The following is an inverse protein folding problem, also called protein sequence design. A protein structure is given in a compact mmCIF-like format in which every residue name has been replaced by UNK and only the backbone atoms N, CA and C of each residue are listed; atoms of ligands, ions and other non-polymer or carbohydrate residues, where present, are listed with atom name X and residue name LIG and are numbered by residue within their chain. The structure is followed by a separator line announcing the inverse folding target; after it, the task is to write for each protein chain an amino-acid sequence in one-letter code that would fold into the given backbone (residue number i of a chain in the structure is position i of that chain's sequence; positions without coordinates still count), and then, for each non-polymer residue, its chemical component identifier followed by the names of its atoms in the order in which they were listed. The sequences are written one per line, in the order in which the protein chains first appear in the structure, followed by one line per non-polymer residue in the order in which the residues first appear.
data_IF_830394093962
#
_entry.id   IF_830394093962
#
_cell.length_a   1.000
_cell.length_b   1.000
_cell.length_c   1.000
_cell.angle_alpha   90.00
_cell.angle_beta   90.00
_cell.angle_gamma   90.00
#
_symmetry.space_group_name_H-M   'P 1'
#
loop_
_entity.id
_entity.type
_entity.pdbx_description
1 polymer ?
#
# COMPACT_ATOMS: atom_id res chain seq x y z
N UNK A 1 -17.47 -25.53 32.69
CA UNK A 1 -17.96 -24.20 32.04
C UNK A 1 -16.47 -22.96 32.64
N UNK A 2 -15.15 -22.74 31.60
CA UNK A 2 -14.67 -21.70 32.41
C UNK A 2 -13.98 -21.05 30.78
N UNK A 3 -14.62 -19.74 31.08
CA UNK A 3 -14.91 -18.99 29.55
C UNK A 3 -13.44 -18.64 29.29
N UNK A 4 -12.87 -18.94 28.34
CA UNK A 4 -11.51 -18.95 27.48
C UNK A 4 -11.86 -17.26 27.17
N UNK A 5 -11.19 -16.31 28.17
CA UNK A 5 -10.93 -14.75 27.69
C UNK A 5 -9.98 -14.99 26.27
N UNK A 6 -10.70 -14.76 24.97
CA UNK A 6 -9.88 -14.15 23.68
C UNK A 6 -8.80 -12.66 24.31
N UNK A 7 -7.51 -12.72 24.13
CA UNK A 7 -7.48 -11.19 24.41
C UNK A 7 -7.55 -10.39 23.18
N UNK A 8 -8.69 -9.34 23.59
CA UNK A 8 -8.97 -8.36 22.22
C UNK A 8 -7.13 -7.81 21.61
N UNK A 9 -7.21 -8.09 20.95
CA UNK A 9 -6.06 -7.58 19.56
C UNK A 9 -6.35 -6.10 19.19
N UNK A 10 -5.61 -5.39 20.25
CA UNK A 10 -5.97 -3.93 20.27
C UNK A 10 -4.45 -4.00 19.54
N UNK A 11 -4.33 -3.64 18.53
CA UNK A 11 -2.68 -3.58 17.85
C UNK A 11 -3.85 -1.93 16.90
N UNK A 12 -3.67 -1.30 17.87
CA UNK A 12 -3.84 0.37 17.30
C UNK A 12 -2.73 1.27 17.34
N UNK A 13 -1.23 0.41 16.64
CA UNK A 13 -0.14 1.08 16.64
C UNK A 13 -0.28 2.59 15.73
N UNK A 14 -0.40 3.19 17.31
CA UNK A 14 -0.57 4.85 16.92
C UNK A 14 0.63 4.98 16.28
N UNK A 15 1.18 5.14 15.24
CA UNK A 15 2.16 5.15 14.74
C UNK A 15 1.96 6.67 14.98
N UNK A 16 3.41 7.44 15.23
CA UNK A 16 4.22 8.91 15.61
C UNK A 16 4.67 9.23 14.23
N UNK A 17 4.12 10.32 14.10
CA UNK A 17 4.82 10.79 12.79
C UNK A 17 6.35 11.23 13.25
N UNK A 18 6.90 11.05 12.62
CA UNK A 18 8.35 10.94 12.41
C UNK A 18 9.29 11.92 11.59
N UNK A 19 9.75 12.69 11.67
CA UNK A 19 10.65 13.40 10.48
C UNK A 19 11.73 13.10 11.05
N UNK A 20 13.21 12.96 10.21
CA UNK A 20 14.56 12.77 10.01
C UNK A 20 15.16 14.17 9.26
N UNK A 21 16.11 14.94 10.12
CA UNK A 21 16.43 16.23 9.14
C UNK A 21 18.01 15.84 9.03
N UNK A 22 18.60 16.04 7.99
CA UNK A 22 19.68 15.37 7.40
C UNK A 22 20.82 16.54 7.79
N UNK A 23 22.03 16.19 8.84
CA UNK A 23 23.02 17.15 9.04
C UNK A 23 24.53 16.69 8.40
N UNK A 24 25.00 17.99 8.08
CA UNK A 24 26.51 17.18 7.73
C UNK A 24 27.08 17.43 9.28
N UNK A 25 26.97 18.54 10.15
CA UNK A 25 27.88 18.40 11.31
C UNK A 25 26.74 18.14 12.60
N UNK A 26 26.38 17.45 13.78
CA UNK A 26 26.17 16.93 14.95
C UNK A 26 25.70 18.17 15.78
N UNK A 27 24.59 18.98 15.57
CA UNK A 27 24.37 19.86 16.10
C UNK A 27 22.80 20.48 16.34
N UNK A 28 22.50 20.60 17.55
CA UNK A 28 21.31 21.22 17.89
C UNK A 28 20.59 22.58 17.58
N UNK A 29 19.24 22.77 16.82
CA UNK A 29 19.21 24.14 16.93
C UNK A 29 19.33 24.88 17.87
N UNK A 30 19.34 26.39 17.59
CA UNK A 30 18.92 27.08 18.50
C UNK A 30 17.76 27.34 18.89
N UNK A 31 17.14 27.07 20.57
CA UNK A 31 16.01 26.81 20.83
C UNK A 31 14.99 28.21 20.36
N UNK A 32 15.63 29.31 21.64
CA UNK A 32 15.39 30.84 21.04
C UNK A 32 14.65 31.41 19.87
N UNK A 33 15.70 30.55 18.48
CA UNK A 33 15.23 31.13 16.81
C UNK A 33 14.32 29.79 16.73
N UNK A 34 14.00 29.08 16.95
CA UNK A 34 13.24 27.91 17.17
C UNK A 34 11.67 28.29 17.32
N UNK A 35 11.42 28.87 18.29
CA UNK A 35 10.30 29.33 19.32
C UNK A 35 10.15 30.54 18.35
N UNK A 36 11.13 31.15 18.10
CA UNK A 36 10.70 32.49 17.51
C UNK A 36 10.18 32.34 15.84
N UNK A 37 10.86 31.28 15.83
CA UNK A 37 10.03 31.04 14.16
C UNK A 37 8.71 30.32 13.92
N UNK A 38 8.81 29.28 14.77
CA UNK A 38 7.24 28.50 15.26
C UNK A 38 6.11 29.73 15.44
N UNK A 39 6.51 30.52 16.30
CA UNK A 39 5.42 31.88 16.60
C UNK A 39 5.21 32.69 15.31
N UNK A 40 6.26 32.86 14.61
CA UNK A 40 5.72 33.45 13.19
C UNK A 40 5.31 33.17 12.35
N UNK A 41 5.64 31.91 11.89
CA UNK A 41 4.76 31.13 11.11
C UNK A 41 3.51 29.87 11.20
N UNK A 42 3.29 30.25 13.10
CA UNK A 42 2.05 29.62 13.12
C UNK A 42 1.49 30.28 14.50
N UNK A 43 1.35 31.72 14.41
CA UNK A 43 0.86 32.12 15.57
C UNK A 43 -0.20 31.63 16.33
N UNK A 44 -1.68 31.21 15.38
CA UNK A 44 -2.30 30.39 16.14
C UNK A 44 -2.03 29.23 17.46
N UNK A 45 -1.26 28.63 17.36
CA UNK A 45 -0.42 27.95 18.67
C UNK A 45 -0.22 28.50 19.49
N UNK A 46 0.25 27.59 20.80
CA UNK A 46 1.14 28.29 21.91
C UNK A 46 2.58 27.34 21.32
N UNK A 47 3.49 28.37 21.36
CA UNK A 47 4.86 27.71 21.36
C UNK A 47 5.53 28.32 22.62
N UNK A 48 6.05 27.12 23.10
CA UNK A 48 7.08 27.55 24.57
C UNK A 48 8.39 26.36 24.66
N UNK A 49 9.38 26.56 25.51
CA UNK A 49 10.51 25.96 26.00
C UNK A 49 9.54 25.40 26.61
N UNK A 50 9.92 23.92 27.07
CA UNK A 50 10.03 23.16 28.02
C UNK A 50 10.94 22.61 29.04
N UNK A 51 10.89 23.14 30.13
CA UNK A 51 11.86 22.96 31.04
C UNK A 51 11.75 21.46 31.56
N UNK A 52 12.85 20.88 30.68
CA UNK A 52 13.12 19.45 31.14
C UNK A 52 14.45 19.81 31.73
N UNK A 53 14.46 19.05 33.57
CA UNK A 53 15.04 19.20 34.13
C UNK A 53 16.58 19.49 33.86
N UNK A 54 17.36 20.20 33.90
CA UNK A 54 18.81 20.66 33.55
C UNK A 54 20.06 19.19 33.48
N UNK A 55 20.07 18.58 32.49
CA UNK A 55 20.72 17.96 32.41
C UNK A 55 21.58 19.02 31.47
N UNK A 56 23.04 18.61 32.55
CA UNK A 56 24.20 19.47 31.29
C UNK A 56 24.80 18.97 30.53
N UNK A 57 24.04 18.36 29.45
CA UNK A 57 23.89 17.46 28.25
C UNK A 57 24.07 18.36 27.49
N UNK A 58 24.87 18.92 26.39
CA UNK A 58 24.51 19.78 25.05
C UNK A 58 24.01 18.38 23.77
N UNK A 59 24.30 17.53 24.10
CA UNK A 59 23.48 16.42 23.26
C UNK A 59 22.51 15.79 23.54
N UNK A 60 21.71 16.07 24.95
CA UNK A 60 20.05 16.06 25.45
C UNK A 60 19.46 16.26 24.27
N UNK A 61 18.01 15.79 24.67
CA UNK A 61 16.96 15.92 23.59
C UNK A 61 16.38 17.35 23.71
N UNK A 62 15.90 18.05 22.76
CA UNK A 62 15.05 19.27 22.84
C UNK A 62 13.88 19.05 23.00
N UNK A 63 13.25 19.67 23.90
CA UNK A 63 11.95 20.01 23.80
C UNK A 63 11.28 20.66 23.73
N UNK A 64 10.14 20.99 22.81
CA UNK A 64 9.15 22.35 22.52
C UNK A 64 7.78 21.78 22.90
N UNK A 65 7.23 22.69 23.54
CA UNK A 65 6.04 22.57 24.31
C UNK A 65 4.85 23.25 22.91
N UNK A 66 4.14 22.37 22.83
CA UNK A 66 2.98 23.36 21.91
C UNK A 66 1.57 22.90 21.97
N UNK A 67 0.67 23.70 22.98
CA UNK A 67 -0.30 24.24 23.63
C UNK A 67 -0.87 22.60 24.87
N UNK A 68 -1.21 21.82 25.31
CA UNK A 68 -0.81 20.49 26.17
C UNK A 68 -0.52 19.32 25.38
N UNK A 69 0.51 19.47 24.41
CA UNK A 69 1.55 18.66 23.83
C UNK A 69 3.05 18.94 23.73
N UNK A 70 4.20 17.69 23.58
CA UNK A 70 5.45 18.22 23.58
C UNK A 70 5.70 17.15 22.10
N UNK A 71 6.70 18.02 21.65
CA UNK A 71 7.31 18.03 20.51
C UNK A 71 8.70 17.66 20.60
N UNK A 72 9.36 16.47 20.42
CA UNK A 72 11.20 16.41 20.48
C UNK A 72 11.79 16.39 19.79
N UNK A 73 12.89 16.74 19.74
CA UNK A 73 14.02 17.30 18.95
C UNK A 73 15.17 16.53 19.36
N UNK A 74 15.53 15.03 18.64
CA UNK A 74 16.77 14.31 19.57
C UNK A 74 17.97 14.10 18.32
N UNK A 75 19.04 14.89 18.97
CA UNK A 75 19.84 14.36 18.03
C UNK A 75 20.76 13.38 17.95
N UNK A 76 20.62 12.59 16.86
CA UNK A 76 21.61 11.65 16.34
C UNK A 76 22.87 11.55 16.05
N UNK A 77 24.27 11.71 16.48
CA UNK A 77 25.83 11.89 16.15
C UNK A 77 26.22 10.38 15.00
N UNK A 78 25.22 10.31 14.05
CA UNK A 78 25.39 9.43 13.30
C UNK A 78 24.36 9.39 11.70
N UNK A 79 24.75 8.67 10.88
CA UNK A 79 23.97 9.10 9.76
C UNK A 79 22.57 8.04 9.60
N UNK A 80 21.57 8.39 8.83
CA UNK A 80 20.33 7.21 8.94
C UNK A 80 20.96 6.30 7.93
N UNK A 81 20.58 5.43 8.26
CA UNK A 81 20.73 4.04 7.44
C UNK A 81 20.51 4.33 5.80
N UNK A 82 21.56 3.71 4.77
CA UNK A 82 20.93 4.44 3.19
C UNK A 82 20.03 3.42 2.33
N UNK A 83 18.96 4.05 2.23
CA UNK A 83 18.07 2.87 1.60
C UNK A 83 18.31 3.66 -0.05
N UNK A 84 18.36 2.82 -1.34
CA UNK A 84 18.80 3.05 -2.23
C UNK A 84 17.57 2.95 -3.10
N UNK A 85 16.95 2.50 -3.12
CA UNK A 85 15.37 2.52 -3.65
C UNK A 85 14.46 4.20 -3.30
N UNK A 86 14.68 4.68 -1.93
CA UNK A 86 14.05 6.33 -1.45
C UNK A 86 14.98 7.05 -2.27
N UNK A 87 16.23 7.16 -2.21
CA UNK A 87 17.14 7.94 -2.97
C UNK A 87 16.72 8.08 -4.55
N UNK A 88 16.07 7.21 -4.48
CA UNK A 88 16.61 7.11 -6.99
C UNK A 88 14.78 7.52 -6.88
N UNK A 89 14.15 7.24 -6.07
CA UNK A 89 12.46 7.90 -6.40
C UNK A 89 12.72 9.60 -5.85
N UNK A 90 13.59 10.13 -4.80
CA UNK A 90 13.79 11.40 -4.36
C UNK A 90 14.37 12.19 -5.33
N UNK A 91 15.43 11.28 -6.52
CA UNK A 91 16.35 11.80 -7.30
C UNK A 91 15.33 12.46 -8.55
N UNK A 92 14.18 11.91 -8.87
CA UNK A 92 13.34 12.49 -10.23
C UNK A 92 12.63 13.97 -9.69
N UNK A 93 12.80 13.87 -8.36
CA UNK A 93 12.06 15.86 -8.43
C UNK A 93 13.25 16.65 -7.50
N UNK A 94 14.51 15.67 -6.82
CA UNK A 94 15.00 16.52 -6.40
C UNK A 94 16.62 15.67 -7.02
N UNK A 95 17.24 16.40 -7.63
CA UNK A 95 18.11 16.09 -8.44
C UNK A 95 19.58 16.03 -7.73
N UNK A 96 19.52 16.98 -6.78
CA UNK A 96 20.64 16.65 -5.46
C UNK A 96 20.30 15.45 -4.36
N UNK A 97 19.45 14.49 -4.34
CA UNK A 97 19.11 13.84 -3.22
C UNK A 97 20.02 12.44 -2.57
N UNK A 98 20.57 11.96 -3.96
CA UNK A 98 21.76 10.89 -3.64
C UNK A 98 23.62 12.03 -3.12
N UNK A 99 23.69 13.19 -3.76
CA UNK A 99 24.52 14.37 -3.00
C UNK A 99 24.47 14.45 -1.48
N UNK A 100 23.23 14.87 -1.34
CA UNK A 100 22.93 15.04 -0.08
C UNK A 100 23.17 14.15 1.20
N UNK A 101 22.29 12.60 0.49
CA UNK A 101 22.56 11.63 1.25
C UNK A 101 24.03 11.31 0.97
N UNK A 102 25.03 11.42 0.41
CA UNK A 102 26.05 10.66 0.56
C UNK A 102 27.16 11.97 1.59
N UNK A 103 26.51 12.98 1.91
CA UNK A 103 27.17 13.90 2.72
C UNK A 103 26.80 14.12 4.47
N UNK A 104 25.90 13.39 4.58
CA UNK A 104 25.29 13.36 5.60
C UNK A 104 25.85 12.69 6.68
N UNK A 105 25.75 13.27 7.83
CA UNK A 105 26.94 12.11 8.85
C UNK A 105 26.26 12.26 10.05
N UNK A 106 24.96 13.24 10.65
CA UNK A 106 24.70 13.38 11.79
C UNK A 106 22.49 13.53 10.84
N UNK A 107 21.95 13.13 11.64
CA UNK A 107 20.17 13.51 11.72
C UNK A 107 19.64 14.16 13.28
N UNK A 108 18.66 14.63 12.88
CA UNK A 108 17.41 14.95 14.00
C UNK A 108 16.40 14.19 14.13
N UNK A 109 15.95 13.71 15.19
CA UNK A 109 14.46 12.90 14.64
C UNK A 109 13.42 13.72 15.56
N UNK A 110 12.33 14.33 14.85
CA UNK A 110 11.97 15.30 15.36
C UNK A 110 10.65 14.42 15.55
N UNK A 111 9.65 14.30 16.28
CA UNK A 111 8.38 14.12 16.37
C UNK A 111 7.43 14.71 17.73
N UNK A 112 6.19 14.05 17.87
CA UNK A 112 5.31 13.98 18.85
C UNK A 112 5.75 12.91 20.34
N UNK A 113 5.62 13.42 21.73
CA UNK A 113 5.66 12.64 22.15
C UNK A 113 4.95 12.12 23.34
N UNK A 114 3.65 13.07 23.75
CA UNK A 114 3.11 12.55 24.06
C UNK A 114 1.80 14.01 24.88
N UNK A 115 1.69 14.65 26.03
CA UNK A 115 1.19 15.38 26.59
C UNK A 115 2.60 16.36 26.88
N UNK A 116 2.43 17.47 27.33
CA UNK A 116 3.52 18.03 27.90
C UNK A 116 2.91 18.59 29.22
N UNK A 117 1.38 17.66 29.42
CA UNK A 117 1.26 18.01 31.59
C UNK A 117 1.21 16.57 31.63
N UNK A 118 1.51 16.32 33.20
CA UNK A 118 1.40 15.42 33.65
C UNK A 118 -0.23 15.29 34.16
N UNK A 119 -0.96 15.19 33.20
CA UNK A 119 -2.13 15.48 33.55
C UNK A 119 -2.74 14.21 32.29
N UNK A 120 -3.90 13.36 33.41
CA UNK A 120 -4.21 12.07 32.56
C UNK A 120 -5.78 12.39 31.11
N UNK A 121 -5.95 14.14 31.46
CA UNK A 121 -6.86 14.48 30.48
C UNK A 121 -6.85 14.91 29.04
N UNK A 122 -5.16 14.98 28.77
CA UNK A 122 -4.68 15.37 27.34
C UNK A 122 -5.37 14.28 26.24
N UNK A 123 -5.85 14.93 25.13
CA UNK A 123 -6.27 14.06 24.37
C UNK A 123 -4.87 14.06 23.15
N UNK A 124 -5.06 12.20 23.29
CA UNK A 124 -4.26 12.10 22.19
C UNK A 124 -4.35 12.42 21.00
N UNK A 125 -3.49 12.61 20.11
CA UNK A 125 -3.49 13.28 18.69
C UNK A 125 -3.45 12.17 17.96
N UNK A 126 -4.40 12.25 16.76
CA UNK A 126 -4.02 11.18 15.85
C UNK A 126 -3.30 11.45 14.97
N UNK A 127 -3.02 10.44 13.99
CA UNK A 127 -1.70 10.62 12.90
C UNK A 127 -1.40 11.77 12.00
N UNK A 128 -2.41 12.19 11.58
CA UNK A 128 -2.82 13.16 10.58
C UNK A 128 -2.36 14.80 11.77
N UNK A 129 -3.11 14.66 12.80
CA UNK A 129 -2.75 16.01 13.95
C UNK A 129 -0.92 15.88 14.26
N UNK A 130 -0.74 14.85 14.67
CA UNK A 130 0.82 14.81 14.86
C UNK A 130 1.33 14.97 13.50
N UNK A 131 1.03 14.49 12.33
CA UNK A 131 2.17 15.17 11.19
C UNK A 131 1.91 17.04 10.71
N UNK A 132 1.23 17.17 11.22
CA UNK A 132 1.16 18.96 10.99
C UNK A 132 2.20 19.23 11.90
N UNK A 133 1.83 18.73 13.16
CA UNK A 133 2.79 19.71 14.56
C UNK A 133 4.05 19.03 14.36
N UNK A 134 4.60 17.74 13.74
CA UNK A 134 6.17 17.68 13.50
C UNK A 134 6.70 18.39 11.74
N UNK A 135 5.17 18.54 11.05
CA UNK A 135 5.65 19.57 9.71
C UNK A 135 6.09 20.51 10.08
N UNK A 136 5.08 21.43 11.08
CA UNK A 136 5.77 22.86 11.45
C UNK A 136 6.86 22.96 12.47
N UNK A 137 7.34 22.09 12.83
CA UNK A 137 8.55 21.95 13.88
C UNK A 137 9.66 21.51 12.90
N UNK A 138 9.56 20.96 12.20
CA UNK A 138 10.71 20.07 11.15
C UNK A 138 10.87 21.71 9.86
N UNK A 139 9.55 22.34 9.72
CA UNK A 139 10.09 23.73 8.85
C UNK A 139 10.79 25.02 10.14
N UNK A 140 10.38 24.70 10.86
CA UNK A 140 11.02 25.47 11.69
C UNK A 140 12.53 25.59 12.09
N UNK A 141 12.41 24.55 12.68
CA UNK A 141 13.99 23.53 12.56
C UNK A 141 14.77 24.38 11.26
N UNK A 142 14.71 23.68 10.12
CA UNK A 142 15.59 24.25 8.99
C UNK A 142 15.75 25.57 8.81
N UNK A 143 15.08 26.65 9.52
CA UNK A 143 15.05 27.71 9.61
C UNK A 143 15.92 28.45 10.42
N UNK A 144 15.85 27.91 11.72
CA UNK A 144 16.69 28.26 12.59
C UNK A 144 17.90 27.42 12.44
N UNK A 145 18.58 26.09 11.89
CA UNK A 145 19.45 25.53 11.29
C UNK A 145 19.51 25.59 10.27
N UNK A 146 20.47 26.93 9.75
CA UNK A 146 20.80 26.95 8.24
C UNK A 146 22.08 25.14 7.85
N UNK A 147 21.90 25.09 6.66
CA UNK A 147 22.79 23.75 6.10
C UNK A 147 22.36 22.61 6.62
N UNK A 148 20.78 22.31 6.88
CA UNK A 148 20.53 21.15 6.61
C UNK A 148 20.39 20.47 5.26
N UNK A 149 20.65 19.43 5.29
CA UNK A 149 20.98 18.75 3.71
C UNK A 149 19.78 17.77 3.26
N UNK A 150 18.58 17.66 3.84
CA UNK A 150 17.30 17.27 3.30
C UNK A 150 16.59 16.59 4.71
N UNK A 151 15.08 16.76 4.21
CA UNK A 151 14.44 15.64 5.78
C UNK A 151 13.53 14.31 4.64
N UNK A 152 14.12 13.60 5.54
CA UNK A 152 13.24 11.95 5.38
C UNK A 152 12.21 12.23 6.36
N UNK A 153 11.03 12.10 5.62
CA UNK A 153 9.63 11.56 6.55
C UNK A 153 8.97 10.17 6.48
N UNK A 154 8.84 9.83 7.74
CA UNK A 154 8.72 8.30 8.19
C UNK A 154 9.32 7.58 7.84
N UNK A 155 10.70 7.78 7.05
CA UNK A 155 11.63 6.87 6.67
C UNK A 155 11.36 6.59 5.12
N UNK A 156 10.93 7.34 4.74
CA UNK A 156 10.38 6.37 3.25
C UNK A 156 10.49 7.97 2.36
N UNK A 157 10.43 8.74 2.60
CA UNK A 157 10.19 9.93 1.91
C UNK A 157 10.83 11.37 1.99
N UNK A 158 11.51 11.55 0.93
CA UNK A 158 12.69 12.34 1.08
C UNK A 158 12.71 13.79 0.03
N UNK A 159 13.17 14.91 0.80
CA UNK A 159 12.79 16.12 0.13
C UNK A 159 13.79 16.97 0.11
N UNK A 160 13.83 17.82 -0.76
CA UNK A 160 15.19 19.27 -0.32
C UNK A 160 14.42 20.20 0.90
N UNK A 161 15.78 20.83 1.67
CA UNK A 161 14.97 21.55 2.55
C UNK A 161 14.22 23.15 2.25
N UNK A 162 14.50 23.19 0.74
CA UNK A 162 14.08 24.05 -0.20
C UNK A 162 12.61 23.78 -0.28
N UNK A 163 12.18 22.60 -0.45
CA UNK A 163 10.68 21.96 -0.63
C UNK A 163 10.04 22.13 0.77
N UNK A 164 10.31 21.61 1.54
CA UNK A 164 10.04 21.35 3.22
C UNK A 164 9.86 23.19 3.72
N UNK A 165 10.54 24.13 3.17
CA UNK A 165 10.65 25.38 3.95
C UNK A 165 9.77 26.17 2.85
N UNK A 166 9.10 26.04 2.04
CA UNK A 166 8.39 26.48 0.71
C UNK A 166 6.46 25.61 1.30
N UNK A 167 6.65 24.58 2.00
CA UNK A 167 5.45 23.79 1.92
C UNK A 167 5.01 23.78 3.41
N UNK A 168 6.05 23.95 4.43
CA UNK A 168 5.71 23.41 5.63
C UNK A 168 4.90 25.24 6.45
N UNK A 169 4.99 26.47 6.42
CA UNK A 169 3.97 27.06 6.04
C UNK A 169 2.29 26.64 6.74
N UNK A 170 2.05 26.07 5.18
CA UNK A 170 0.59 25.05 5.14
C UNK A 170 0.32 23.81 6.39
N UNK A 171 1.49 23.93 7.05
CA UNK A 171 1.22 22.59 7.78
C UNK A 171 -0.31 22.13 8.38
N UNK A 172 -1.06 23.73 8.92
CA UNK A 172 -2.44 23.29 9.47
C UNK A 172 -3.24 23.68 8.34
N UNK A 173 -3.17 24.13 7.00
CA UNK A 173 -4.14 24.27 6.16
C UNK A 173 -5.04 23.19 6.03
N UNK A 174 -6.60 23.63 5.78
CA UNK A 174 -7.59 22.31 5.55
C UNK A 174 -7.19 21.75 4.30
N UNK A 175 -8.14 20.76 3.70
CA UNK A 175 -8.14 20.05 2.77
C UNK A 175 -8.73 21.07 1.73
N UNK A 176 -8.10 21.31 0.29
CA UNK A 176 -7.19 20.50 -0.35
C UNK A 176 -5.48 21.21 -0.25
N UNK A 177 -5.28 22.36 0.94
CA UNK A 177 -3.94 22.82 0.65
C UNK A 177 -3.01 22.49 1.93
N UNK A 178 -3.33 21.66 2.49
CA UNK A 178 -2.35 20.98 3.42
C UNK A 178 -0.97 20.47 2.74
N UNK A 179 0.04 20.47 3.13
CA UNK A 179 1.33 20.11 2.29
C UNK A 179 1.49 18.20 2.73
N UNK A 180 0.48 17.31 1.86
CA UNK A 180 0.61 16.31 1.60
C UNK A 180 1.66 15.52 1.22
N UNK A 181 1.79 16.61 0.02
CA UNK A 181 3.24 15.57 -0.66
C UNK A 181 4.52 15.86 -0.42
N UNK A 182 4.47 15.98 1.20
CA UNK A 182 5.56 16.30 1.93
C UNK A 182 5.62 14.44 3.09
N UNK A 183 4.71 14.26 3.04
CA UNK A 183 4.34 12.80 3.50
C UNK A 183 3.96 11.83 2.64
N UNK A 184 4.17 12.15 1.85
CA UNK A 184 3.54 10.86 0.84
C UNK A 184 4.86 11.26 -0.70
N UNK A 185 4.74 10.28 -1.09
CA UNK A 185 5.16 10.59 -2.92
C UNK A 185 4.01 9.75 -3.90
N UNK A 186 4.19 10.29 -5.08
CA UNK A 186 3.35 9.92 -6.39
C UNK A 186 4.32 9.13 -7.18
N UNK A 187 4.55 7.93 -7.19
CA UNK A 187 5.72 7.43 -8.40
C UNK A 187 4.91 6.62 -9.92
N UNK A 188 5.08 6.89 -10.58
CA UNK A 188 4.81 7.44 -11.42
C UNK A 188 5.12 5.67 -12.28
N UNK A 189 4.68 5.11 -12.88
CA UNK A 189 4.83 3.64 -13.86
C UNK A 189 4.38 4.00 -14.95
N UNK A 190 4.77 2.62 -15.97
CA UNK A 190 4.04 2.18 -16.86
C UNK A 190 3.88 0.84 -16.65
N UNK A 191 3.02 0.51 -17.32
CA UNK A 191 2.16 -0.84 -17.55
C UNK A 191 1.29 -1.06 -19.23
N UNK A 192 2.36 -1.46 -20.05
CA UNK A 192 2.16 -1.70 -21.16
C UNK A 192 2.02 -0.05 -21.54
N UNK A 193 0.83 0.19 -22.53
CA UNK A 193 0.65 1.49 -22.92
C UNK A 193 0.19 2.44 -21.49
N UNK A 194 -0.20 1.76 -20.55
CA UNK A 194 -1.32 2.81 -19.35
C UNK A 194 0.22 3.46 -18.98
N UNK A 195 -0.24 4.77 -18.33
CA UNK A 195 0.71 5.50 -17.33
C UNK A 195 -0.38 5.18 -15.90
N UNK A 196 0.41 4.72 -15.00
CA UNK A 196 -0.29 4.48 -13.59
C UNK A 196 0.41 5.23 -12.44
N UNK A 197 -0.46 4.91 -11.23
CA UNK A 197 0.89 5.53 -10.72
C UNK A 197 0.50 4.42 -8.95
N UNK A 198 1.50 5.04 -7.86
CA UNK A 198 1.10 4.38 -6.80
C UNK A 198 1.13 5.29 -5.68
N UNK A 199 1.34 5.43 -4.46
CA UNK A 199 1.23 6.01 -3.36
C UNK A 199 2.87 5.53 -2.71
N UNK A 200 3.31 6.05 -1.93
CA UNK A 200 4.11 5.43 -1.07
C UNK A 200 3.91 6.92 0.93
N UNK A 201 3.44 5.86 1.95
CA UNK A 201 3.55 6.99 2.83
C UNK A 201 2.11 7.20 2.96
N UNK A 202 0.92 6.79 2.26
CA UNK A 202 -0.01 7.63 2.52
C UNK A 202 -0.88 5.95 3.32
N UNK A 203 -0.32 5.25 3.53
CA UNK A 203 -0.78 4.05 4.38
C UNK A 203 -0.49 4.02 5.77
N UNK A 204 0.30 5.60 6.05
CA UNK A 204 0.57 5.90 7.78
C UNK A 204 -0.67 6.59 8.18
N UNK A 205 -1.76 7.32 7.04
CA UNK A 205 -2.73 8.21 7.55
C UNK A 205 -4.38 7.00 7.52
N UNK A 206 -3.96 6.06 6.38
CA UNK A 206 -5.60 5.54 6.23
C UNK A 206 -5.28 4.02 6.01
N UNK A 207 -4.05 3.34 6.31
CA UNK A 207 -3.61 2.31 6.23
C UNK A 207 -3.59 1.29 4.63
N UNK A 208 -4.01 2.15 3.77
CA UNK A 208 -3.58 2.01 2.33
C UNK A 208 -2.56 2.66 2.26
N UNK A 209 -2.46 2.51 1.00
CA UNK A 209 -1.66 3.27 -0.28
C UNK A 209 -2.80 3.09 -1.12
N UNK A 210 -2.61 3.86 -2.69
CA UNK A 210 -3.10 3.75 -3.86
C UNK A 210 -2.51 3.24 -4.83
N UNK A 211 -3.09 2.37 -5.27
CA UNK A 211 -2.58 2.04 -6.76
C UNK A 211 -3.36 2.23 -7.97
N UNK A 212 -3.12 3.75 -8.34
CA UNK A 212 -3.84 4.29 -9.85
C UNK A 212 -3.49 3.38 -11.19
N UNK A 213 -3.91 2.85 -11.98
CA UNK A 213 -3.88 2.54 -13.28
C UNK A 213 -5.21 2.62 -14.19
N UNK A 214 -5.60 3.65 -14.91
CA UNK A 214 -6.97 4.01 -15.26
C UNK A 214 -6.30 4.31 -16.98
N UNK A 215 -7.02 3.91 -17.78
CA UNK A 215 -6.79 3.92 -19.35
C UNK A 215 -6.89 5.39 -19.60
N UNK A 216 -6.38 5.89 -20.43
CA UNK A 216 -7.18 7.51 -21.16
C UNK A 216 -7.04 8.26 -20.38
N UNK A 217 -5.92 8.38 -19.64
CA UNK A 217 -5.00 9.52 -18.53
C UNK A 217 -3.89 9.64 -19.56
N UNK A 218 -3.18 10.71 -19.45
CA UNK A 218 -1.52 10.97 -19.31
C UNK A 218 -1.21 11.14 -17.94
N UNK A 219 0.17 11.18 -17.48
CA UNK A 219 1.19 11.41 -16.51
C UNK A 219 0.08 12.38 -15.51
N UNK A 220 -0.01 13.39 -16.13
CA UNK A 220 -0.71 14.59 -15.41
C UNK A 220 -1.44 14.34 -15.10
N UNK A 221 -2.84 13.85 -15.54
CA UNK A 221 -3.95 13.13 -15.13
C UNK A 221 -4.30 12.19 -14.20
N UNK A 222 -3.28 11.40 -14.27
CA UNK A 222 -2.44 10.36 -13.23
C UNK A 222 -2.47 11.19 -12.05
N UNK A 223 -1.97 12.03 -12.00
CA UNK A 223 -0.96 12.65 -10.58
C UNK A 223 -1.98 13.68 -10.14
N UNK A 224 -2.79 14.20 -11.20
CA UNK A 224 -3.94 15.33 -10.01
C UNK A 224 -4.86 14.16 -9.56
N UNK A 225 -5.26 12.98 -10.34
CA UNK A 225 -6.60 12.58 -9.67
C UNK A 225 -6.10 11.20 -8.78
N UNK A 226 -4.66 11.05 -8.52
CA UNK A 226 -3.78 10.31 -6.98
C UNK A 226 -3.79 11.49 -5.81
N UNK A 227 -3.24 12.59 -6.43
CA UNK A 227 -3.01 13.34 -5.57
C UNK A 227 -4.47 14.19 -4.85
N UNK A 228 -5.19 14.67 -5.72
CA UNK A 228 -6.81 14.69 -5.11
C UNK A 228 -7.38 13.62 -4.18
N UNK A 229 -7.05 12.65 -4.59
CA UNK A 229 -7.92 11.55 -3.87
C UNK A 229 -7.03 11.36 -2.29
N UNK A 230 -5.32 11.70 -2.59
CA UNK A 230 -4.63 10.92 -1.25
C UNK A 230 -4.95 12.65 -0.39
N UNK A 231 -4.76 13.55 -0.68
CA UNK A 231 -5.14 14.90 -0.33
C UNK A 231 -6.67 14.61 0.64
N UNK A 232 -8.27 14.36 0.19
CA UNK A 232 -9.05 13.79 0.26
C UNK A 232 -9.57 13.13 1.88
N UNK A 233 -8.11 11.91 1.26
CA UNK A 233 -8.50 10.61 2.31
C UNK A 233 -7.45 10.61 3.24
N UNK A 234 -6.66 11.61 3.20
CA UNK A 234 -5.52 11.93 4.76
C UNK A 234 -6.35 13.00 5.92
N UNK A 235 -7.38 13.72 4.82
CA UNK A 235 -8.59 14.93 5.82
C UNK A 235 -9.40 14.17 6.23
N UNK A 236 -10.25 13.23 5.37
CA UNK A 236 -11.94 12.21 5.51
C UNK A 236 -11.47 10.74 5.91
N UNK A 237 -10.57 10.20 6.07
CA UNK A 237 -9.80 8.82 6.24
C UNK A 237 -10.51 8.02 4.95
N UNK A 238 -10.91 7.10 5.15
CA UNK A 238 -11.58 5.68 4.54
C UNK A 238 -12.61 6.38 4.03
N UNK A 239 -13.40 6.71 3.24
CA UNK A 239 -14.84 6.89 3.16
C UNK A 239 -15.89 5.89 3.04
N UNK A 240 -16.93 5.55 3.13
CA UNK A 240 -17.83 4.24 3.14
C UNK A 240 -18.28 4.50 1.58
N UNK A 241 -17.85 5.75 0.46
CA UNK A 241 -18.07 5.54 -0.36
C UNK A 241 -17.12 5.06 -1.36
N UNK A 242 -15.65 4.94 -0.96
CA UNK A 242 -14.49 3.86 -1.23
C UNK A 242 -14.32 2.33 -0.94
N UNK A 243 -15.81 2.39 -0.88
CA UNK A 243 -15.54 0.46 -0.51
C UNK A 243 -15.02 -0.35 -2.02
N UNK A 244 -14.63 -1.27 -1.57
CA UNK A 244 -14.03 -2.41 -2.55
C UNK A 244 -15.32 -2.93 -3.23
N UNK A 245 -14.91 -2.83 -4.95
CA UNK A 245 -16.23 -3.70 -5.54
C UNK A 245 -17.02 -2.69 -5.91
N UNK A 246 -17.02 -1.02 -5.71
CA UNK A 246 -18.06 0.07 -5.97
C UNK A 246 -17.07 0.48 -7.64
N UNK A 247 -17.94 1.16 -7.84
CA UNK A 247 -17.86 1.12 -9.62
C UNK A 247 -17.95 2.85 -9.61
N UNK A 248 -17.37 3.90 -10.12
CA UNK A 248 -17.41 5.14 -10.56
C UNK A 248 -17.48 5.32 -12.09
N UNK A 249 -18.30 6.79 -12.45
CA UNK A 249 -18.73 7.11 -13.99
C UNK A 249 -17.28 8.24 -13.57
N UNK A 250 -16.37 8.41 -13.84
CA UNK A 250 -14.98 9.85 -14.59
C UNK A 250 -16.32 11.16 -15.34
N UNK A 251 -16.02 11.89 -14.73
CA UNK A 251 -16.65 12.90 -15.67
C UNK A 251 -15.72 13.30 -17.13
N UNK A 252 -14.62 12.94 -17.06
CA UNK A 252 -13.81 12.58 -18.37
C UNK A 252 -14.25 11.66 -19.49
N UNK A 253 -14.67 11.51 -20.32
CA UNK A 253 -15.22 10.80 -21.38
C UNK A 253 -14.61 9.93 -21.81
N UNK A 254 -13.00 10.20 -21.56
CA UNK A 254 -12.09 9.24 -22.19
C UNK A 254 -11.21 8.26 -21.29
N UNK A 255 -11.79 8.67 -19.88
CA UNK A 255 -11.26 7.86 -18.49
C UNK A 255 -13.06 7.22 -18.34
N UNK A 256 -14.26 7.13 -18.69
CA UNK A 256 -15.35 6.35 -18.27
C UNK A 256 -15.92 5.92 -17.01
N UNK A 257 -16.02 4.34 -17.23
CA UNK A 257 -16.12 3.43 -16.27
C UNK A 257 -14.65 3.05 -14.94
N UNK A 258 -14.43 3.29 -13.95
CA UNK A 258 -13.64 3.35 -12.61
C UNK A 258 -14.16 2.31 -11.61
N UNK A 259 -13.55 1.23 -11.93
CA UNK A 259 -14.00 0.38 -10.69
C UNK A 259 -12.84 0.50 -9.04
N UNK A 260 -13.28 -0.13 -8.31
CA UNK A 260 -12.48 0.51 -7.16
C UNK A 260 -12.06 -1.14 -6.05
N UNK A 261 -10.91 -1.54 -5.91
CA UNK A 261 -10.68 -2.35 -5.27
C UNK A 261 -10.35 -2.15 -3.73
N UNK A 262 -9.78 -2.98 -2.51
CA UNK A 262 -9.09 -3.39 -1.62
C UNK A 262 -8.01 -4.37 -1.89
N UNK A 263 -7.24 -4.64 -2.11
CA UNK A 263 -6.37 -5.49 -2.33
C UNK A 263 -4.83 -5.79 -2.23
N UNK A 264 -4.01 -6.60 -1.89
CA UNK A 264 -2.53 -6.60 -2.39
C UNK A 264 -2.15 -5.93 -3.15
N UNK A 265 -0.70 -5.24 -2.97
CA UNK A 265 -0.43 -4.94 -4.47
C UNK A 265 0.42 -5.45 -4.88
N UNK A 266 0.53 -6.03 -6.17
CA UNK A 266 1.13 -6.49 -6.75
C UNK A 266 2.47 -5.78 -7.54
N UNK A 267 2.76 -4.64 -6.76
CA UNK A 267 4.16 -4.27 -6.44
C UNK A 267 4.77 -4.44 -4.67
N UNK A 268 4.15 -5.22 -4.43
CA UNK A 268 5.20 -5.61 -2.76
C UNK A 268 4.66 -4.19 -1.89
N UNK A 269 3.83 -3.07 -2.00
CA UNK A 269 4.12 -2.02 -1.68
C UNK A 269 2.70 -2.08 -0.06
N UNK A 270 2.61 -3.18 -0.10
CA UNK A 270 1.43 -3.63 1.34
C UNK A 270 -0.23 -3.42 -0.02
N UNK A 271 -1.19 -3.57 1.44
CA UNK A 271 -2.22 -3.07 1.19
C UNK A 271 -2.84 -1.74 0.39
N UNK A 272 -3.46 -1.92 -0.67
CA UNK A 272 -3.96 -0.72 -1.44
C UNK A 272 -5.36 -0.84 -1.86
N UNK A 273 -5.81 1.09 -1.72
CA UNK A 273 -7.10 0.60 -2.45
C UNK A 273 -6.54 1.36 -4.16
N UNK A 274 -7.19 0.14 -4.75
CA UNK A 274 -6.95 -0.41 -6.11
C UNK A 274 -7.80 0.81 -7.29
N UNK A 275 -7.58 1.28 -8.27
CA UNK A 275 -8.36 2.41 -9.33
C UNK A 275 -8.36 1.59 -10.42
N UNK A 276 -8.99 0.73 -11.23
CA UNK A 276 -8.69 0.66 -12.99
C UNK A 276 -10.09 0.59 -13.95
N UNK A 277 -9.86 1.02 -15.08
CA UNK A 277 -10.11 0.85 -15.93
C UNK A 277 -11.36 -0.76 -15.97
N UNK A 278 -12.77 -0.54 -16.10
CA UNK A 278 -14.00 -1.71 -16.11
C UNK A 278 -13.57 -2.21 -17.82
N UNK A 279 -13.56 -1.36 -18.33
CA UNK A 279 -13.06 -1.75 -19.72
C UNK A 279 -11.82 -1.50 -20.25
N UNK A 280 -11.49 -2.84 -21.08
CA UNK A 280 -10.14 -3.00 -21.95
C UNK A 280 -10.47 -1.99 -22.90
N UNK A 281 -10.08 -0.96 -23.05
CA UNK A 281 -10.25 -0.12 -24.34
C UNK A 281 -9.17 -0.23 -25.04
N UNK A 282 -7.74 -0.79 -24.36
CA UNK A 282 -6.43 -1.24 -25.31
C UNK A 282 -6.42 -2.60 -25.30
N UNK A 283 -7.67 -3.22 -25.46
CA UNK A 283 -7.42 -5.22 -26.02
C UNK A 283 -6.12 -5.84 -25.23
N UNK A 284 -5.94 -5.50 -24.34
CA UNK A 284 -4.72 -6.13 -23.58
C UNK A 284 -5.21 -7.12 -23.04
N UNK A 285 -6.52 -7.32 -22.69
CA UNK A 285 -6.93 -8.51 -21.90
C UNK A 285 -6.81 -10.06 -22.76
N UNK A 286 -6.25 -10.94 -22.21
CA UNK A 286 -5.70 -11.98 -22.53
C UNK A 286 -6.71 -13.42 -21.20
N UNK A 287 -7.23 -14.21 -22.15
CA UNK A 287 -8.20 -15.35 -21.14
C UNK A 287 -7.05 -16.41 -20.86
N UNK A 288 -6.99 -16.87 -19.95
CA UNK A 288 -6.38 -18.02 -19.31
C UNK A 288 -7.25 -18.87 -18.58
N UNK A 289 -7.28 -20.43 -18.99
CA UNK A 289 -7.35 -21.47 -17.70
C UNK A 289 -6.99 -21.43 -16.62
N UNK A 290 -8.05 -21.12 -15.73
CA UNK A 290 -7.47 -21.33 -14.17
C UNK A 290 -6.80 -22.32 -13.85
N UNK A 291 -7.25 -23.63 -14.46
CA UNK A 291 -6.52 -25.06 -13.97
C UNK A 291 -6.46 -25.46 -15.66
N UNK A 292 -4.72 -24.95 -15.96
CA UNK A 292 -3.99 -25.22 -17.06
C UNK A 292 -4.26 -26.63 -17.73
N UNK A 293 -4.71 -26.88 -19.11
CA UNK A 293 -4.57 -27.96 -19.94
C UNK A 293 -3.57 -29.34 -19.55
N UNK A 294 -2.11 -28.89 -19.02
CA UNK A 294 -1.48 -29.68 -18.58
C UNK A 294 -1.96 -30.27 -17.23
N UNK A 295 -2.68 -29.80 -16.62
CA UNK A 295 -2.80 -30.15 -15.40
C UNK A 295 -4.42 -31.16 -15.77
N UNK A 296 -5.33 -30.50 -16.23
CA UNK A 296 -6.48 -31.05 -16.51
C UNK A 296 -6.81 -32.67 -17.50
N UNK A 297 -5.69 -32.77 -18.12
CA UNK A 297 -5.23 -33.63 -19.23
C UNK A 297 -4.84 -34.91 -18.39
N UNK A 298 -4.17 -34.78 -16.95
CA UNK A 298 -3.39 -35.81 -16.63
C UNK A 298 -3.90 -36.22 -15.05
N UNK A 299 -4.66 -35.18 -14.52
CA UNK A 299 -4.86 -35.33 -13.15
C UNK A 299 -6.27 -36.39 -13.70
N UNK A 300 -6.37 -37.74 -12.28
CA UNK A 300 -7.10 -38.59 -13.05
C UNK A 300 -8.85 -37.82 -12.33
N UNK A 301 -9.10 -37.43 -11.79
CA UNK A 301 -10.06 -36.82 -11.14
C UNK A 301 -10.65 -35.81 -12.41
N UNK A 302 -9.93 -35.02 -12.87
CA UNK A 302 -9.80 -33.74 -13.42
C UNK A 302 -10.51 -34.48 -15.16
N UNK A 303 -10.16 -35.91 -15.35
CA UNK A 303 -9.74 -36.71 -16.60
C UNK A 303 -11.04 -37.55 -16.49
N UNK A 304 -11.43 -37.93 -15.52
CA UNK A 304 -12.91 -38.29 -14.85
C UNK A 304 -14.36 -37.26 -15.18
N UNK A 305 -14.14 -36.39 -14.36
CA UNK A 305 -15.56 -35.19 -14.55
C UNK A 305 -15.33 -34.55 -16.26
N UNK A 306 -14.56 -34.56 -16.96
CA UNK A 306 -14.53 -34.20 -17.98
C UNK A 306 -14.83 -35.47 -19.44
N UNK A 307 -14.81 -36.42 -18.96
CA UNK A 307 -15.35 -37.74 -19.64
C UNK A 307 -17.01 -37.68 -19.59
N UNK A 308 -17.52 -36.85 -18.58
CA UNK A 308 -18.67 -37.38 -18.33
C UNK A 308 -19.65 -35.39 -18.31
N UNK A 309 -18.28 -34.18 -19.09
CA UNK A 309 -19.34 -33.64 -19.13
C UNK A 309 -19.29 -32.66 -17.90
N UNK A 310 -19.06 -32.94 -17.02
CA UNK A 310 -18.89 -31.92 -16.21
C UNK A 310 -18.15 -31.22 -15.69
N UNK A 311 -16.61 -31.35 -16.18
CA UNK A 311 -15.49 -29.93 -16.21
C UNK A 311 -15.08 -29.51 -17.79
N UNK A 312 -14.76 -28.96 -17.69
CA UNK A 312 -14.39 -27.95 -19.63
C UNK A 312 -12.95 -27.08 -19.11
N UNK A 313 -12.04 -27.00 -19.15
CA UNK A 313 -11.23 -26.18 -18.93
C UNK A 313 -11.13 -24.61 -19.98
N UNK A 314 -11.93 -24.67 -21.24
CA UNK A 314 -12.27 -23.73 -21.99
C UNK A 314 -13.97 -22.91 -21.67
N UNK A 315 -14.63 -23.68 -20.62
CA UNK A 315 -15.71 -22.78 -20.58
C UNK A 315 -15.64 -21.52 -19.99
N UNK A 316 -16.47 -20.56 -19.44
CA UNK A 316 -16.11 -19.05 -18.80
C UNK A 316 -15.57 -18.80 -18.09
N UNK A 317 -16.57 -20.08 -16.96
CA UNK A 317 -16.55 -20.20 -15.90
C UNK A 317 -15.20 -20.78 -14.92
N UNK A 318 -14.11 -21.80 -16.03
CA UNK A 318 -12.77 -21.88 -15.79
C UNK A 318 -12.20 -21.03 -16.34
N UNK A 319 -12.57 -19.84 -16.61
CA UNK A 319 -11.64 -19.02 -17.30
C UNK A 319 -11.42 -17.63 -16.78
N UNK A 320 -10.45 -17.04 -16.57
CA UNK A 320 -9.76 -15.59 -16.31
C UNK A 320 -9.44 -15.08 -17.24
N UNK A 321 -9.66 -13.46 -17.37
CA UNK A 321 -8.97 -12.53 -18.08
C UNK A 321 -7.50 -11.90 -17.62
N UNK A 322 -6.79 -11.96 -17.92
CA UNK A 322 -5.53 -11.30 -17.12
C UNK A 322 -5.09 -10.26 -17.80
N UNK A 323 -4.04 -9.24 -17.60
CA UNK A 323 -3.49 -8.24 -18.43
C UNK A 323 -1.99 -8.82 -18.52
N UNK A 324 -1.55 -9.02 -19.91
CA UNK A 324 -0.36 -10.06 -19.83
C UNK A 324 1.17 -8.84 -19.39
N UNK A 325 0.58 -7.57 -19.88
CA UNK A 325 1.51 -6.49 -19.82
C UNK A 325 1.47 -6.27 -18.04
N UNK A 326 1.28 -6.63 -17.05
CA UNK A 326 0.87 -6.85 -16.11
C UNK A 326 2.13 -7.42 -15.21
N UNK A 327 2.43 -8.71 -15.87
CA UNK A 327 3.43 -10.03 -15.74
C UNK A 327 5.21 -9.74 -16.87
N UNK A 328 5.64 -10.42 -16.16
CA UNK A 328 7.29 -10.71 -16.72
C UNK A 328 7.49 -11.25 -18.15
N UNK A 329 6.48 -12.53 -18.17
CA UNK A 329 6.42 -13.27 -19.26
C UNK A 329 4.64 -14.00 -18.54
N UNK A 330 4.46 -14.86 -20.01
CA UNK A 330 3.12 -15.78 -19.81
C UNK A 330 3.54 -17.06 -18.87
N UNK A 331 4.55 -17.29 -18.56
CA UNK A 331 4.95 -18.50 -18.29
C UNK A 331 4.51 -18.67 -16.47
N UNK A 332 3.73 -19.92 -16.49
CA UNK A 332 3.18 -19.89 -15.51
C UNK A 332 3.90 -20.11 -14.29
N UNK A 333 3.25 -20.06 -12.74
CA UNK A 333 4.31 -20.17 -11.87
C UNK A 333 3.94 -21.25 -11.04
N UNK A 334 5.00 -22.16 -11.11
CA UNK A 334 4.71 -23.60 -10.60
C UNK A 334 3.75 -23.43 -8.95
N UNK A 335 4.41 -22.56 -8.17
CA UNK A 335 3.71 -22.49 -7.10
C UNK A 335 2.57 -22.43 -6.71
N UNK A 336 1.63 -21.57 -7.92
CA UNK A 336 0.30 -22.17 -8.16
C UNK A 336 -0.54 -23.37 -8.80
N UNK A 337 0.44 -24.05 -9.81
CA UNK A 337 -0.07 -25.44 -10.19
C UNK A 337 0.23 -26.47 -9.57
N UNK A 338 1.31 -26.17 -8.61
CA UNK A 338 1.76 -27.31 -7.53
C UNK A 338 0.79 -26.96 -6.34
N UNK A 339 -0.02 -26.11 -5.89
CA UNK A 339 -1.02 -25.77 -5.10
C UNK A 339 -2.38 -26.32 -5.54
N UNK A 340 -2.86 -25.76 -6.76
CA UNK A 340 -3.73 -26.32 -7.36
C UNK A 340 -4.13 -28.04 -7.26
N UNK A 341 -2.40 -28.78 -8.02
CA UNK A 341 -2.65 -30.57 -7.68
C UNK A 341 -2.42 -30.15 -6.59
N UNK A 342 -2.06 -30.35 -5.89
CA UNK A 342 -1.98 -30.56 -4.46
C UNK A 342 -3.82 -30.66 -3.63
N UNK A 343 -4.48 -29.23 -4.17
CA UNK A 343 -5.96 -29.89 -3.60
C UNK A 343 -7.04 -30.65 -4.34
N UNK A 344 -6.55 -30.52 -5.15
CA UNK A 344 -7.13 -32.09 -6.68
C UNK A 344 -6.77 -32.93 -6.21
N UNK A 345 -5.42 -33.44 -5.56
CA UNK A 345 -5.28 -34.71 -4.98
C UNK A 345 -5.16 -35.06 -3.51
N UNK A 346 -5.81 -33.94 -2.95
CA UNK A 346 -6.40 -34.00 -1.71
C UNK A 346 -8.01 -34.69 -1.61
N UNK A 347 -8.72 -34.70 -3.23
CA UNK A 347 -9.84 -34.47 -3.22
C UNK A 347 -10.04 -36.11 -3.68
N UNK A 348 -9.07 -36.43 -4.55
CA UNK A 348 -8.58 -37.80 -4.73
C UNK A 348 -8.44 -38.94 -4.30
N UNK A 349 -7.89 -38.50 -3.07
CA UNK A 349 -7.49 -39.47 -1.82
C UNK A 349 -8.43 -39.69 -0.83
N UNK A 350 -9.80 -38.77 -0.91
CA UNK A 350 -10.70 -39.69 0.17
C UNK A 350 -11.77 -40.71 -0.50
N UNK A 351 -12.02 -41.92 0.46
CA UNK A 351 -12.60 -42.88 0.30
C UNK A 351 -13.81 -42.21 -0.55
N UNK A 352 -14.69 -41.64 -0.13
CA UNK A 352 -15.96 -41.08 -1.21
C UNK A 352 -15.45 -40.82 -2.28
N UNK A 353 -14.39 -40.40 -2.85
CA UNK A 353 -13.96 -40.34 -4.74
C UNK A 353 -13.87 -41.56 -5.17
N UNK A 354 -13.25 -42.19 -4.34
CA UNK A 354 -12.73 -43.90 -4.83
C UNK A 354 -14.05 -44.64 -4.95
N UNK A 355 -14.70 -44.24 -4.24
CA UNK A 355 -16.36 -45.27 -4.31
C UNK A 355 -17.21 -44.79 -5.33
N UNK A 356 -16.95 -43.18 -5.68
CA UNK A 356 -17.55 -42.54 -6.74
C UNK A 356 -16.92 -42.85 -7.87
N UNK A 357 -16.00 -42.86 -7.92
CA UNK A 357 -15.50 -42.94 -9.46
C UNK A 357 -15.19 -44.23 -9.51
N UNK A 358 -15.22 -45.60 -8.75
CA UNK A 358 -15.62 -46.73 -9.27
C UNK A 358 -16.69 -46.86 -9.84
N UNK A 359 -18.06 -46.51 -9.04
CA UNK A 359 -19.22 -46.68 -9.54
C UNK A 359 -19.45 -45.69 -11.39
N UNK A 360 -18.95 -44.89 -11.07
CA UNK A 360 -19.10 -43.91 -12.44
C UNK A 360 -18.73 -44.87 -13.61
N UNK A 361 -16.74 -45.49 -13.56
CA UNK A 361 -16.70 -46.37 -14.20
C UNK A 361 -17.61 -47.48 -14.73
N UNK A 362 -18.00 -48.12 -13.67
CA UNK A 362 -18.80 -49.02 -13.67
C UNK A 362 -20.57 -48.76 -14.65
N UNK A 363 -20.90 -47.30 -14.65
CA UNK A 363 -21.50 -46.64 -15.34
C UNK A 363 -21.38 -46.59 -16.66
N UNK A 364 -20.34 -46.07 -16.85
CA UNK A 364 -19.90 -45.70 -17.86
C UNK A 364 -19.61 -47.16 -19.11
N UNK A 365 -18.97 -48.00 -18.41
CA UNK A 365 -18.97 -48.91 -19.34
C UNK A 365 -20.10 -50.02 -19.31
N UNK A 366 -21.41 -49.93 -18.79
CA UNK A 366 -22.96 -49.92 -19.30
C UNK A 366 -23.59 -49.36 -20.12
N UNK A 367 -23.09 -47.69 -20.57
CA UNK A 367 -23.23 -46.58 -21.70
C UNK A 367 -24.14 -45.97 -20.53
N UNK A 368 -24.74 -45.96 -19.47
CA UNK A 368 -25.50 -44.89 -18.24
C UNK A 368 -24.51 -44.18 -17.71
N UNK A 369 -24.30 -43.01 -18.94
CA UNK A 369 -23.73 -41.50 -18.62
C UNK A 369 -24.50 -40.60 -17.44
N UNK A 370 -25.49 -41.01 -17.37
CA UNK A 370 -26.54 -40.42 -16.68
C UNK A 370 -26.10 -40.35 -15.34
N UNK A 371 -26.28 -41.88 -14.91
CA UNK A 371 -25.82 -42.04 -13.43
C UNK A 371 -24.18 -41.93 -13.27
N UNK A 372 -23.32 -41.97 -14.15
CA UNK A 372 -21.81 -41.64 -13.99
C UNK A 372 -21.74 -40.15 -13.71
N UNK A 373 -22.62 -39.28 -14.40
CA UNK A 373 -22.20 -37.89 -14.04
C UNK A 373 -23.26 -37.48 -12.55
N UNK A 374 -24.40 -38.42 -12.31
CA UNK A 374 -24.98 -38.10 -10.94
C UNK A 374 -24.17 -38.69 -9.83
N UNK A 375 -23.09 -39.45 -9.92
CA UNK A 375 -22.04 -39.76 -8.87
C UNK A 375 -20.75 -39.06 -8.91
N UNK A 376 -20.61 -38.49 -9.55
CA UNK A 376 -19.42 -37.65 -9.84
C UNK A 376 -19.85 -35.89 -9.50
N UNK A 377 -20.99 -35.69 -9.33
CA UNK A 377 -21.47 -34.15 -9.67
C UNK A 377 -21.16 -34.15 -7.86
N UNK A 378 -20.93 -34.35 -7.08
CA UNK A 378 -20.18 -33.45 -5.54
C UNK A 378 -19.16 -33.21 -5.95
N UNK A 379 -17.92 -33.99 -6.54
CA UNK A 379 -16.70 -33.89 -7.00
C UNK A 379 -16.55 -33.02 -7.50
N UNK A 380 -17.40 -32.48 -8.79
CA UNK A 380 -17.49 -31.34 -9.62
C UNK A 380 -17.80 -30.44 -8.96
N UNK A 381 -18.52 -30.05 -8.01
CA UNK A 381 -18.79 -28.70 -7.25
C UNK A 381 -17.65 -28.90 -6.19
N UNK A 382 -17.04 -29.61 -5.56
CA UNK A 382 -15.94 -29.27 -4.89
C UNK A 382 -14.19 -28.60 -6.20
N UNK A 383 -14.48 -28.91 -7.00
CA UNK A 383 -13.46 -28.63 -8.03
C UNK A 383 -14.06 -27.11 -8.31
N UNK A 384 -15.33 -26.96 -8.85
CA UNK A 384 -15.44 -25.49 -8.95
C UNK A 384 -15.46 -24.49 -7.54
N UNK A 385 -15.84 -24.88 -6.63
CA UNK A 385 -15.07 -24.28 -5.63
C UNK A 385 -14.32 -24.08 -5.58
N UNK A 386 -13.06 -24.73 -5.22
CA UNK A 386 -11.22 -24.20 -5.69
C UNK A 386 -11.15 -23.40 -6.83
N UNK A 387 -12.02 -23.73 -8.14
CA UNK A 387 -11.88 -22.89 -9.20
C UNK A 387 -12.36 -21.15 -9.21
N UNK A 388 -13.14 -21.16 -8.19
CA UNK A 388 -13.59 -19.99 -7.53
C UNK A 388 -12.79 -18.96 -6.68
N UNK A 389 -12.43 -20.23 -5.80
CA UNK A 389 -11.16 -19.51 -4.75
C UNK A 389 -9.92 -19.06 -5.54
N UNK A 390 -9.66 -19.65 -6.15
CA UNK A 390 -8.56 -19.10 -7.20
C UNK A 390 -8.75 -18.06 -7.78
N UNK A 391 -9.83 -17.72 -8.64
CA UNK A 391 -10.35 -16.86 -9.66
C UNK A 391 -10.58 -15.25 -8.43
N UNK A 392 -11.13 -15.35 -7.46
CA UNK A 392 -11.09 -14.62 -6.39
C UNK A 392 -9.46 -14.27 -6.04
N UNK A 393 -8.79 -14.88 -5.76
CA UNK A 393 -7.11 -15.06 -4.96
C UNK A 393 -6.75 -14.00 -6.70
N UNK A 394 -6.78 -14.32 -7.72
CA UNK A 394 -5.97 -13.85 -8.69
C UNK A 394 -6.84 -12.28 -8.94
N UNK A 395 -7.54 -12.49 -8.87
CA UNK A 395 -8.87 -11.11 -9.00
C UNK A 395 -8.17 -10.05 -7.83
N UNK A 396 -8.04 -10.50 -6.75
CA UNK A 396 -7.87 -9.78 -6.05
C UNK A 396 -6.21 -9.53 -5.64
N UNK A 397 -5.34 -10.18 -5.97
CA UNK A 397 -3.46 -10.45 -6.15
C UNK A 397 -3.24 -10.39 -5.26
N UNK A 398 -4.22 -11.41 -4.58
CA UNK A 398 -3.45 -12.46 -3.54
C UNK A 398 -2.80 -13.96 -3.76
N UNK A 399 -3.04 -14.29 -5.38
CA UNK A 399 -2.24 -14.99 -5.77
C UNK A 399 -1.89 -14.57 -7.24
N UNK A 400 -0.64 -15.08 -8.20
CA UNK A 400 -0.19 -14.66 -9.57
C UNK A 400 -0.35 -15.72 -10.37
N UNK A 401 -0.60 -15.81 -11.51
CA UNK A 401 -0.75 -17.46 -12.47
C UNK A 401 0.83 -16.92 -13.09
N UNK A 402 1.18 -15.75 -13.04
CA UNK A 402 2.65 -15.20 -13.75
C UNK A 402 3.30 -14.71 -12.74
N UNK A 403 4.56 -14.58 -12.90
CA UNK A 403 6.14 -13.52 -12.23
C UNK A 403 4.79 -12.16 -12.60
N UNK A 404 4.55 -11.39 -11.57
CA UNK A 404 4.05 -10.18 -11.87
C UNK A 404 5.50 -8.67 -12.13
N UNK A 405 5.07 -8.17 -13.22
CA UNK A 405 5.95 -7.08 -14.33
C UNK A 405 6.81 -5.93 -12.39
N UNK A 406 7.31 -6.22 -12.66
CA UNK A 406 8.31 -5.10 -11.91
C UNK A 406 8.28 -3.49 -12.72
N UNK A 407 7.76 -2.75 -11.54
CA UNK A 407 7.33 -1.08 -12.33
C UNK A 407 8.10 -0.74 -13.48
N UNK A 408 8.03 -0.32 -14.70
CA UNK A 408 8.87 0.71 -15.07
C UNK A 408 8.70 2.02 -15.41
N UNK A 409 9.94 2.92 -15.46
CA UNK A 409 9.85 3.92 -15.19
C UNK A 409 9.11 4.42 -16.80
N UNK A 410 8.21 6.04 -16.22
CA UNK A 410 7.67 6.58 -17.84
C UNK A 410 8.85 6.99 -18.70
#
# INVERSE_FOLDING_TARGET
MTGINQPECSTSAMTVAVAYILLEDARLPNERALIETLRVRHPGLRWDSFPAAASNDIDGPMFIRVDDHLMTILLMPAPMPYDQQMWQRASWVWPEAFHAAGRHRAHLVVSTMGSAENIAETKALGFAENARLTTAVVGAVLEALPGCLGVVWGGQVAHSPEEWLRQSPRAFDPFPNHPYSLWMEIVHYLSGKTIGAYTTGLSAFIGLEIEFEVDGLDQRGVTVRVADASSYLIANGLDKHLKSGTVYTDDDENVGRVAVLHRSSRFGIGPVVSFFSLHDRAGRLKTYPIIPATISRHHPLLVMLSKVGLFDPTKDENQIELRPDHYVSEVRLDSLDNGLTGELSKILATDGYAEADTNARRALASGDTASARSFLLPWAEKVGRLQLAVQVALSLCDAFMFMPAPPRSP
#
